data_IF_668667346835
#
_entry.id   IF_668667346835
#
_cell.length_a   1.000
_cell.length_b   1.000
_cell.length_c   1.000
_cell.angle_alpha   90.00
_cell.angle_beta   90.00
_cell.angle_gamma   90.00
#
_symmetry.space_group_name_H-M   'P 1'
#
loop_
_entity.id
_entity.type
_entity.pdbx_description
1 polymer ?
#
# COMPACT_ATOMS: atom_id res chain seq x y z
N UNK A 1 20.81 -11.78 14.89
CA UNK A 1 19.57 -11.38 15.74
C UNK A 1 18.76 -10.01 15.73
N UNK A 2 19.67 -9.38 15.77
CA UNK A 2 19.73 -7.67 15.80
C UNK A 2 18.99 -6.88 14.71
N UNK A 3 18.79 -7.59 13.52
CA UNK A 3 17.92 -7.07 12.54
C UNK A 3 16.73 -7.79 12.54
N UNK A 4 16.42 -8.60 13.01
CA UNK A 4 14.90 -9.99 13.08
C UNK A 4 13.60 -8.40 13.79
N UNK A 5 14.82 -8.22 15.13
CA UNK A 5 14.14 -7.55 16.15
C UNK A 5 13.71 -6.10 15.64
N UNK A 6 14.97 -5.40 14.86
CA UNK A 6 14.45 -4.24 14.73
C UNK A 6 13.02 -4.60 13.03
N UNK A 7 13.35 -5.57 12.60
CA UNK A 7 12.04 -5.60 11.95
C UNK A 7 10.59 -6.14 12.20
N UNK A 8 10.85 -6.86 13.40
CA UNK A 8 9.61 -6.89 14.16
C UNK A 8 9.06 -5.73 14.68
N UNK A 9 9.83 -4.98 15.43
CA UNK A 9 9.52 -3.37 15.87
C UNK A 9 9.07 -2.60 14.87
N UNK A 10 9.19 -2.62 13.78
CA UNK A 10 8.75 -1.93 12.62
C UNK A 10 7.50 -2.20 12.01
N UNK A 11 7.30 -4.09 12.23
CA UNK A 11 5.93 -3.96 11.81
C UNK A 11 5.02 -3.91 12.60
N UNK A 12 5.42 -4.38 14.42
CA UNK A 12 4.40 -4.05 15.20
C UNK A 12 3.82 -2.68 15.47
N UNK A 13 4.57 -1.47 14.65
CA UNK A 13 5.22 0.10 14.60
C UNK A 13 3.72 0.36 13.87
N UNK A 14 4.01 -0.75 12.84
CA UNK A 14 3.58 -0.62 11.55
C UNK A 14 2.13 -0.27 11.46
N UNK A 15 1.49 -2.03 11.94
CA UNK A 15 0.50 -2.27 11.68
C UNK A 15 -0.35 -1.82 13.22
N UNK A 16 0.27 -1.29 13.83
CA UNK A 16 -0.29 -0.57 15.55
C UNK A 16 -1.48 0.68 14.53
N UNK A 17 -0.37 1.52 14.01
CA UNK A 17 -1.22 2.70 13.04
C UNK A 17 -1.61 2.05 12.00
N UNK A 18 -1.61 1.15 11.50
CA UNK A 18 -2.84 0.37 10.55
C UNK A 18 -3.95 0.32 10.97
N UNK A 19 -4.06 0.05 12.34
CA UNK A 19 -5.96 0.61 13.41
C UNK A 19 -5.92 1.87 13.68
N UNK A 20 -5.13 2.90 13.34
CA UNK A 20 -5.50 4.16 13.61
C UNK A 20 -6.26 4.74 12.68
N UNK A 21 -7.20 5.77 12.98
CA UNK A 21 -8.11 6.50 12.31
C UNK A 21 -8.11 7.30 11.19
N UNK A 22 -6.49 7.27 11.32
CA UNK A 22 -5.99 8.28 10.03
C UNK A 22 -5.19 7.43 8.63
N UNK A 23 -4.90 5.62 9.08
CA UNK A 23 -4.88 4.93 8.45
C UNK A 23 -6.19 4.63 7.81
N UNK A 24 -7.31 4.44 8.23
CA UNK A 24 -8.58 4.13 7.77
C UNK A 24 -8.99 5.22 6.53
N UNK A 25 -8.99 6.57 6.94
CA UNK A 25 -9.32 7.55 5.72
C UNK A 25 -7.93 7.21 4.32
N UNK A 26 -6.67 6.86 4.70
CA UNK A 26 -5.62 6.96 3.78
C UNK A 26 -6.29 5.58 2.96
N UNK A 27 -6.88 4.39 3.44
CA UNK A 27 -6.98 3.11 2.88
C UNK A 27 -8.15 3.42 1.92
N UNK A 28 -9.05 4.38 2.36
CA UNK A 28 -10.61 5.16 1.90
C UNK A 28 -9.89 5.63 0.40
N UNK A 29 -9.31 6.52 0.82
CA UNK A 29 -8.86 7.36 -0.36
C UNK A 29 -8.12 6.85 -1.44
N UNK A 30 -7.23 5.68 -0.86
CA UNK A 30 -6.42 4.66 -2.12
C UNK A 30 -7.37 3.70 -2.76
N UNK A 31 -8.74 3.16 -1.98
CA UNK A 31 -9.53 2.52 -2.84
C UNK A 31 -10.29 3.27 -3.73
N UNK A 32 -10.64 4.40 -3.14
CA UNK A 32 -11.31 5.86 -4.42
C UNK A 32 -10.42 5.86 -5.46
N UNK A 33 -8.75 5.84 -5.49
CA UNK A 33 -8.12 6.14 -6.42
C UNK A 33 -7.68 4.86 -7.37
N UNK A 34 -7.50 3.78 -6.23
CA UNK A 34 -7.73 2.42 -7.42
C UNK A 34 -8.30 1.97 -7.98
N UNK A 35 -9.86 2.32 -7.66
CA UNK A 35 -11.13 2.44 -8.57
C UNK A 35 -11.44 3.44 -9.46
N UNK A 36 -11.27 3.37 -10.27
CA UNK A 36 -11.73 4.47 -11.75
C UNK A 36 -12.31 3.63 -12.28
N UNK A 37 -13.41 4.53 -12.11
CA UNK A 37 -14.99 4.11 -13.26
C UNK A 37 -15.26 2.69 -12.92
N UNK A 38 -15.06 1.96 -12.02
CA UNK A 38 -15.52 0.54 -12.08
C UNK A 38 -14.12 -0.42 -11.87
N UNK A 39 -13.07 -0.08 -12.18
CA UNK A 39 -12.23 -1.01 -13.03
C UNK A 39 -10.65 -0.43 -11.30
N UNK A 40 -9.86 -1.42 -11.67
CA UNK A 40 -8.53 -1.23 -10.92
C UNK A 40 -7.99 -0.54 -11.83
N UNK A 41 -7.14 0.94 -11.94
CA UNK A 41 -6.21 1.51 -12.38
C UNK A 41 -4.85 1.40 -12.07
N UNK A 42 -4.35 0.82 -12.43
CA UNK A 42 -2.51 0.28 -11.90
C UNK A 42 -2.17 1.44 -12.05
N UNK A 43 -1.98 2.03 -12.97
CA UNK A 43 -1.30 3.36 -13.56
C UNK A 43 -0.96 4.40 -12.71
N UNK A 44 -2.55 4.26 -11.33
CA UNK A 44 -2.23 5.47 -10.37
C UNK A 44 -1.56 5.28 -9.11
N UNK A 45 -1.08 3.31 -9.21
CA UNK A 45 -0.22 3.10 -8.20
C UNK A 45 0.85 3.66 -7.75
N UNK A 46 2.23 4.55 -8.33
CA UNK A 46 2.76 4.93 -7.78
C UNK A 46 2.85 6.36 -7.10
N UNK A 47 1.46 7.20 -7.58
CA UNK A 47 0.66 8.51 -6.97
C UNK A 47 0.27 7.95 -5.51
N UNK A 48 -0.20 6.79 -5.86
CA UNK A 48 -1.48 6.19 -4.20
C UNK A 48 0.05 6.12 -3.07
N UNK A 49 0.71 5.40 -3.54
CA UNK A 49 2.27 4.75 -2.39
C UNK A 49 2.70 6.32 -2.52
N UNK A 50 3.03 7.23 -2.92
CA UNK A 50 3.65 8.52 -2.68
C UNK A 50 2.66 9.54 -1.63
N UNK A 51 1.01 9.53 -2.00
CA UNK A 51 0.38 10.23 -1.01
C UNK A 51 0.18 9.25 0.16
N UNK A 52 0.10 7.95 0.14
CA UNK A 52 0.19 7.47 1.57
C UNK A 52 1.80 7.63 2.42
N UNK A 53 3.22 6.87 1.81
CA UNK A 53 4.20 7.63 2.24
C UNK A 53 4.44 9.29 2.89
N UNK A 54 3.69 10.46 2.03
CA UNK A 54 3.53 11.72 2.83
C UNK A 54 3.02 11.54 3.55
N UNK A 55 1.80 11.70 3.53
CA UNK A 55 0.74 11.58 4.77
C UNK A 55 1.33 10.75 6.14
N UNK A 56 1.86 8.91 6.01
CA UNK A 56 2.09 8.54 6.69
C UNK A 56 3.79 9.02 7.57
N UNK A 57 4.79 9.96 6.84
CA UNK A 57 5.96 10.95 7.18
C UNK A 57 5.37 12.09 8.31
N UNK A 58 4.43 12.43 7.35
CA UNK A 58 3.61 14.00 8.27
C UNK A 58 2.76 13.05 9.59
N UNK A 59 2.33 12.04 9.71
CA UNK A 59 1.56 11.65 11.09
C UNK A 59 2.41 10.94 11.76
N UNK A 60 3.47 10.34 11.50
CA UNK A 60 4.53 9.93 12.60
C UNK A 60 5.75 10.59 12.65
N UNK A 61 6.04 11.85 13.29
CA UNK A 61 7.76 12.39 13.02
C UNK A 61 8.28 11.25 13.44
N UNK A 62 9.00 10.91 12.95
CA UNK A 62 10.46 10.17 13.67
C UNK A 62 10.62 9.07 13.13
N UNK A 63 9.53 8.50 12.30
CA UNK A 63 9.27 6.94 11.56
C UNK A 63 10.62 6.98 10.68
N UNK A 64 11.08 5.89 10.45
CA UNK A 64 12.51 5.52 9.43
C UNK A 64 11.57 5.14 8.37
N UNK A 65 12.51 5.63 7.36
CA UNK A 65 11.96 5.54 6.02
C UNK A 65 11.69 4.31 5.46
N UNK A 66 12.09 2.87 5.84
CA UNK A 66 11.95 2.20 6.16
C UNK A 66 9.92 1.64 6.59
N UNK A 67 10.27 1.95 7.94
CA UNK A 67 8.28 1.84 8.51
C UNK A 67 7.91 2.78 7.46
N UNK A 68 7.85 4.09 7.22
CA UNK A 68 7.17 4.91 6.14
C UNK A 68 7.00 3.95 4.97
N UNK A 69 7.76 3.20 4.30
CA UNK A 69 7.15 2.26 3.15
C UNK A 69 6.52 1.16 3.66
N UNK A 70 6.77 0.40 4.76
CA UNK A 70 6.32 -0.43 4.93
C UNK A 70 4.67 -0.32 5.22
N UNK A 71 4.63 0.89 6.10
CA UNK A 71 3.36 0.95 6.19
C UNK A 71 2.16 1.89 5.01
N UNK A 72 2.99 2.12 4.10
CA UNK A 72 2.34 2.68 2.48
C UNK A 72 2.06 1.37 1.86
N UNK A 73 2.70 0.11 1.83
CA UNK A 73 2.37 -0.95 1.17
C UNK A 73 1.62 -1.48 1.95
N UNK A 74 1.21 -1.85 2.72
CA UNK A 74 0.21 -2.03 4.07
C UNK A 74 -1.01 -1.50 4.23
N UNK A 75 -1.00 -0.19 3.92
CA UNK A 75 -2.44 0.42 3.26
C UNK A 75 -2.90 0.17 2.20
N UNK A 76 -1.87 0.08 1.13
CA UNK A 76 -1.93 -0.56 -0.20
C UNK A 76 -2.95 -1.51 -0.27
N UNK A 77 -2.11 -2.60 0.61
CA UNK A 77 -2.79 -4.09 0.41
C UNK A 77 -3.61 -3.94 1.45
N UNK A 78 -4.10 -3.12 1.99
CA UNK A 78 -5.30 -3.45 3.07
C UNK A 78 -6.62 -2.04 2.01
N UNK A 79 -6.58 -1.80 1.06
CA UNK A 79 -7.32 -1.26 0.07
C UNK A 79 -7.95 -1.92 -1.18
N UNK A 80 -6.24 -2.74 -1.49
CA UNK A 80 -6.65 -4.11 -2.00
C UNK A 80 -7.56 -5.20 -1.89
N UNK A 81 -7.40 -5.35 -0.44
CA UNK A 81 -8.30 -6.46 -0.20
C UNK A 81 -9.99 -6.06 0.65
N UNK A 82 -9.92 -4.82 0.73
CA UNK A 82 -10.97 -4.48 0.67
C UNK A 82 -12.16 -4.28 -0.78
N UNK A 83 -11.65 -3.99 -2.12
CA UNK A 83 -11.81 -3.88 -3.15
C UNK A 83 -12.11 -5.81 -3.60
N UNK A 84 -11.37 -6.44 -3.21
CA UNK A 84 -11.59 -7.82 -3.68
C UNK A 84 -12.74 -8.15 -2.40
N UNK A 85 -13.09 -7.62 -1.09
CA UNK A 85 -13.93 -8.37 -0.62
C UNK A 85 -15.68 -7.79 -0.87
N UNK A 86 -15.59 -6.47 -1.68
CA UNK A 86 -16.63 -6.01 -2.32
C UNK A 86 -16.98 -6.46 -3.65
N UNK A 87 -16.09 -7.22 -4.16
CA UNK A 87 -15.89 -7.62 -5.93
C UNK A 87 -16.81 -8.95 -5.78
N UNK A 88 -17.38 -9.50 -6.89
CA UNK A 88 -17.42 -10.52 -7.62
C UNK A 88 -16.21 -11.04 -7.91
N UNK A 89 -15.55 -11.86 -7.36
CA UNK A 89 -14.65 -12.69 -8.10
C UNK A 89 -14.54 -13.64 -8.77
N UNK A 90 -14.41 -13.45 -10.43
CA UNK A 90 -14.82 -14.03 -11.83
C UNK A 90 -13.58 -15.28 -12.45
N UNK A 91 -13.41 -15.29 -13.36
CA UNK A 91 -11.77 -15.93 -13.78
C UNK A 91 -11.01 -15.34 -13.73
N UNK A 92 -9.68 -15.94 -13.17
CA UNK A 92 -8.48 -15.16 -12.78
C UNK A 92 -8.10 -15.47 -14.31
N UNK A 93 -7.12 -15.10 -14.87
CA UNK A 93 -6.19 -14.97 -15.74
C UNK A 93 -4.32 -15.28 -15.03
N UNK A 94 -4.43 -16.24 -15.23
CA UNK A 94 -3.17 -16.58 -14.43
C UNK A 94 -1.68 -16.28 -15.31
N UNK A 95 -2.08 -15.86 -16.75
CA UNK A 95 -0.99 -15.41 -17.66
C UNK A 95 -0.30 -13.64 -17.48
N UNK A 96 -1.32 -13.21 -17.09
CA UNK A 96 -1.27 -11.57 -16.67
C UNK A 96 -0.50 -11.77 -15.67
N UNK A 97 -0.15 -12.67 -14.90
CA UNK A 97 0.59 -12.20 -13.47
C UNK A 97 2.21 -11.05 -13.53
N UNK A 98 2.76 -11.94 -14.87
CA UNK A 98 4.14 -11.20 -15.15
C UNK A 98 3.53 -9.51 -15.32
N UNK A 99 2.59 -9.44 -15.90
CA UNK A 99 2.40 -7.46 -16.72
C UNK A 99 1.89 -7.25 -15.07
N UNK A 100 1.19 -7.70 -14.51
CA UNK A 100 0.82 -7.01 -12.95
C UNK A 100 2.28 -6.91 -12.33
N UNK A 101 2.99 -7.39 -11.86
CA UNK A 101 3.89 -7.46 -11.29
C UNK A 101 5.23 -6.67 -12.00
N UNK A 102 5.04 -6.39 -13.40
CA UNK A 102 6.12 -5.53 -13.70
C UNK A 102 5.67 -4.29 -13.33
N UNK A 103 4.13 -3.89 -13.36
CA UNK A 103 3.41 -2.38 -13.16
C UNK A 103 3.66 -2.70 -11.35
N UNK A 104 3.87 -2.88 -10.77
CA UNK A 104 4.18 -3.19 -9.59
C UNK A 104 5.67 -2.62 -9.14
N UNK A 105 6.47 -3.50 -10.08
CA UNK A 105 7.88 -2.92 -9.98
C UNK A 105 8.14 -1.55 -10.56
N UNK A 106 7.46 -1.40 -11.47
CA UNK A 106 7.48 0.03 -12.03
C UNK A 106 7.33 1.28 -10.95
N UNK A 107 6.09 0.63 -10.58
CA UNK A 107 5.65 1.77 -9.39
C UNK A 107 6.50 1.71 -8.26
N UNK A 108 7.13 0.96 -7.77
CA UNK A 108 7.60 1.57 -6.59
C UNK A 108 9.24 1.81 -6.98
N UNK A 109 10.17 1.22 -8.08
CA UNK A 109 11.13 2.01 -8.51
C UNK A 109 10.61 3.53 -8.87
N UNK A 110 10.03 4.02 -8.93
CA UNK A 110 9.61 5.23 -8.98
C UNK A 110 9.53 5.87 -7.86
N UNK A 111 8.55 5.08 -6.55
CA UNK A 111 8.56 5.24 -5.31
C UNK A 111 10.23 5.64 -4.97
N UNK A 112 11.22 4.54 -4.84
CA UNK A 112 12.08 4.36 -4.51
C UNK A 112 13.36 5.24 -4.95
N UNK A 113 13.38 5.81 -6.30
CA UNK A 113 14.22 6.35 -7.28
C UNK A 113 14.22 7.68 -7.13
#
# INVERSE_FOLDING_TARGET
ASAAASAASTVANSVSRLSSPSAVSRVSSAVSSLVSNGQVNMAALPNIISNISSSVSASAPGASGCEVIVQALLEVITALVQIVSSSSVGYINPSAVNQITNVVANAMAQVMG
#
